data_IF_324278599623
#
_entry.id   IF_324278599623
#
_cell.length_a   1.000
_cell.length_b   1.000
_cell.length_c   1.000
_cell.angle_alpha   90.00
_cell.angle_beta   90.00
_cell.angle_gamma   90.00
#
_symmetry.space_group_name_H-M   'P 1'
#
loop_
_entity.id
_entity.type
_entity.pdbx_description
1 polymer ?
#
# COMPACT_ATOMS: atom_id res chain seq x y z
N UNK A 1 21.81 -5.57 -25.97
CA UNK A 1 21.52 -3.93 -26.32
C UNK A 1 21.02 -3.00 -25.28
N UNK A 2 20.85 -2.46 -24.85
CA UNK A 2 20.15 -1.67 -23.31
C UNK A 2 18.32 -1.59 -23.84
N UNK A 3 18.18 -1.44 -25.20
CA UNK A 3 16.93 -1.68 -25.44
C UNK A 3 16.25 -3.18 -26.09
N UNK A 4 16.55 -4.09 -25.54
CA UNK A 4 16.72 -5.41 -25.87
C UNK A 4 15.96 -5.39 -23.82
N UNK A 5 16.74 -5.20 -23.24
CA UNK A 5 17.00 -5.63 -22.04
C UNK A 5 15.32 -4.45 -21.02
N UNK A 6 15.27 -3.30 -21.82
CA UNK A 6 14.07 -2.29 -21.13
C UNK A 6 13.74 -2.01 -22.42
N UNK A 7 12.75 -2.29 -23.22
CA UNK A 7 11.97 -1.92 -23.77
C UNK A 7 11.48 0.04 -23.64
N UNK A 8 11.62 0.76 -24.48
CA UNK A 8 11.31 2.47 -24.66
C UNK A 8 12.90 2.62 -23.77
N UNK A 9 13.57 2.74 -23.18
CA UNK A 9 14.44 3.19 -23.00
C UNK A 9 14.95 4.28 -23.70
N UNK A 10 15.00 4.12 -25.27
CA UNK A 10 15.27 4.98 -25.80
C UNK A 10 15.08 5.66 -26.09
N UNK A 11 13.58 6.41 -25.81
CA UNK A 11 12.77 7.49 -25.34
C UNK A 11 13.02 8.61 -24.42
N UNK A 12 14.09 7.68 -23.15
CA UNK A 12 14.32 8.03 -21.90
C UNK A 12 15.41 9.03 -22.01
N UNK A 13 16.24 9.16 -23.65
CA UNK A 13 17.41 9.46 -23.37
C UNK A 13 17.33 11.51 -23.27
N UNK A 14 18.19 12.20 -22.54
CA UNK A 14 17.66 13.61 -22.06
C UNK A 14 18.22 14.14 -23.28
N UNK A 15 17.63 14.72 -23.85
CA UNK A 15 17.59 16.17 -25.09
C UNK A 15 18.01 17.28 -24.36
N UNK A 16 17.40 17.60 -23.24
CA UNK A 16 17.60 18.98 -23.22
C UNK A 16 18.20 19.24 -21.91
N UNK A 17 17.72 18.24 -21.27
CA UNK A 17 18.30 17.85 -19.39
C UNK A 17 19.85 16.86 -19.34
N UNK A 18 20.50 17.58 -18.43
CA UNK A 18 21.50 16.42 -18.26
C UNK A 18 21.50 15.20 -17.67
N UNK A 19 20.39 14.88 -16.86
CA UNK A 19 20.09 13.84 -16.33
C UNK A 19 18.20 13.55 -16.61
N UNK A 20 17.92 12.09 -16.89
CA UNK A 20 17.09 11.31 -16.74
C UNK A 20 17.16 10.35 -16.14
N UNK A 21 16.03 9.84 -15.39
CA UNK A 21 15.35 8.96 -13.81
C UNK A 21 14.26 8.03 -14.81
N UNK A 22 14.25 6.79 -14.63
CA UNK A 22 13.08 6.06 -15.06
C UNK A 22 13.24 4.58 -14.28
N UNK A 23 12.14 3.96 -13.91
CA UNK A 23 11.91 2.92 -13.18
C UNK A 23 11.56 1.74 -14.38
N UNK A 24 12.10 0.57 -14.47
CA UNK A 24 11.89 -0.63 -15.43
C UNK A 24 12.14 -1.38 -14.45
N UNK A 25 10.86 -2.73 -14.48
CA UNK A 25 11.01 -4.07 -14.27
C UNK A 25 11.95 -5.11 -15.84
N UNK A 26 12.88 -6.39 -15.06
CA UNK A 26 13.55 -6.95 -16.15
C UNK A 26 13.69 -8.21 -15.10
N UNK A 27 13.27 -9.54 -15.30
CA UNK A 27 13.21 -10.69 -14.97
C UNK A 27 12.38 -10.65 -13.71
N UNK A 28 11.63 -9.90 -13.30
CA UNK A 28 10.96 -10.34 -11.59
C UNK A 28 11.96 -9.11 -11.04
N UNK A 29 12.91 -8.00 -11.33
CA UNK A 29 13.55 -7.58 -10.41
C UNK A 29 13.27 -5.73 -10.97
N UNK A 30 13.36 -5.00 -10.14
CA UNK A 30 12.84 -3.61 -10.58
C UNK A 30 14.41 -2.72 -10.53
N UNK A 31 14.44 -1.79 -11.24
CA UNK A 31 15.66 -1.39 -11.29
C UNK A 31 15.60 0.29 -11.24
N UNK A 32 16.33 1.03 -10.75
CA UNK A 32 16.05 2.35 -11.41
C UNK A 32 17.43 2.61 -12.38
N UNK A 33 16.87 3.50 -13.61
CA UNK A 33 17.64 3.48 -14.28
C UNK A 33 18.19 5.17 -14.41
N UNK A 34 19.21 5.27 -14.38
CA UNK A 34 19.65 7.00 -14.04
C UNK A 34 20.44 7.22 -15.65
N UNK A 35 19.87 8.30 -16.60
CA UNK A 35 20.57 8.27 -17.88
C UNK A 35 21.24 9.81 -17.32
N UNK A 36 23.16 9.49 -17.77
CA UNK A 36 23.47 11.33 -17.63
C UNK A 36 23.73 11.59 -19.06
N UNK A 37 23.24 12.68 -19.92
CA UNK A 37 24.15 13.00 -20.85
C UNK A 37 25.43 14.09 -20.64
N UNK A 38 27.11 13.66 -20.68
CA UNK A 38 28.08 14.02 -20.72
C UNK A 38 28.72 14.28 -21.73
N UNK A 39 29.08 15.58 -21.85
CA UNK A 39 29.89 16.01 -23.11
C UNK A 39 31.12 15.43 -22.91
N UNK A 40 31.51 15.18 -24.05
CA UNK A 40 33.39 15.47 -24.27
C UNK A 40 33.71 15.87 -23.68
N UNK A 41 34.07 17.35 -23.80
CA UNK A 41 34.37 18.39 -23.73
C UNK A 41 34.34 18.40 -22.24
N UNK A 42 33.47 18.08 -21.61
CA UNK A 42 33.89 17.88 -19.69
C UNK A 42 34.57 17.19 -19.14
N UNK A 43 34.92 15.86 -20.17
CA UNK A 43 35.38 14.75 -20.09
C UNK A 43 37.12 15.29 -20.20
N UNK A 44 37.50 15.79 -21.26
CA UNK A 44 38.74 16.05 -21.67
C UNK A 44 38.82 17.46 -21.44
N UNK A 45 39.54 18.35 -20.34
CA UNK A 45 39.83 19.46 -19.96
C UNK A 45 41.01 19.82 -20.87
N UNK A 46 41.99 18.63 -22.26
CA UNK A 46 43.25 19.15 -22.90
C UNK A 46 42.79 18.49 -23.78
N UNK A 47 43.27 19.19 -25.04
CA UNK A 47 43.36 19.21 -26.70
C UNK A 47 41.96 19.47 -27.38
N UNK A 48 41.28 20.43 -27.18
CA UNK A 48 40.39 20.95 -28.02
C UNK A 48 41.38 21.98 -29.28
N UNK A 49 41.72 21.45 -30.39
CA UNK A 49 42.20 22.58 -31.27
C UNK A 49 41.23 24.04 -31.45
N UNK A 50 41.87 25.05 -31.53
CA UNK A 50 41.06 26.27 -31.92
C UNK A 50 40.26 26.17 -33.08
N UNK A 51 39.83 25.32 -33.88
CA UNK A 51 39.59 25.19 -35.50
C UNK A 51 37.93 24.79 -35.38
N UNK A 52 37.72 23.67 -34.18
CA UNK A 52 36.38 22.81 -33.85
C UNK A 52 35.08 24.10 -33.27
N UNK A 53 35.44 25.00 -33.05
CA UNK A 53 34.59 26.00 -31.99
C UNK A 53 32.97 26.11 -32.61
N UNK A 54 32.68 25.37 -33.80
CA UNK A 54 31.25 25.71 -34.51
C UNK A 54 30.92 24.09 -34.63
N UNK A 55 31.52 22.87 -34.03
CA UNK A 55 30.69 21.86 -34.21
C UNK A 55 29.75 21.49 -33.18
N UNK A 56 29.31 20.96 -32.54
CA UNK A 56 28.50 20.24 -31.50
C UNK A 56 28.88 19.50 -30.74
N UNK A 57 29.78 19.18 -30.13
CA UNK A 57 30.14 18.25 -29.33
C UNK A 57 29.46 16.93 -29.02
N UNK A 58 29.97 15.87 -29.20
CA UNK A 58 29.75 14.55 -28.84
C UNK A 58 29.68 14.19 -27.96
N UNK A 59 28.68 14.02 -27.98
CA UNK A 59 27.08 13.84 -26.89
C UNK A 59 27.95 12.15 -26.02
N UNK A 60 28.32 11.90 -25.02
CA UNK A 60 28.24 10.64 -24.23
C UNK A 60 26.99 10.34 -23.46
N UNK A 61 26.47 9.34 -23.26
CA UNK A 61 25.34 8.62 -22.21
C UNK A 61 26.32 8.35 -21.15
N UNK A 62 26.23 8.43 -19.91
CA UNK A 62 26.25 7.24 -18.72
C UNK A 62 24.94 6.52 -18.47
N UNK A 63 24.89 5.10 -18.18
CA UNK A 63 23.44 5.01 -17.89
C UNK A 63 24.23 4.05 -16.84
N UNK A 64 23.13 3.99 -15.76
CA UNK A 64 23.83 3.76 -13.94
C UNK A 64 22.64 2.79 -14.02
N UNK A 65 22.65 2.07 -13.21
CA UNK A 65 21.31 0.70 -13.08
C UNK A 65 21.36 0.54 -11.57
N UNK A 66 20.74 0.70 -11.13
CA UNK A 66 20.57 0.34 -9.63
C UNK A 66 18.98 -0.39 -9.23
N UNK A 67 19.94 -1.75 -8.80
CA UNK A 67 18.28 -2.46 -8.19
C UNK A 67 18.00 -2.26 -7.31
N UNK A 68 16.50 -2.27 -6.90
CA UNK A 68 15.83 -1.16 -6.27
C UNK A 68 14.97 -2.19 -5.81
N UNK A 69 14.94 -3.57 -5.67
CA UNK A 69 13.98 -4.89 -5.86
C UNK A 69 13.86 -4.88 -4.08
N UNK A 70 14.97 -5.37 -3.47
CA UNK A 70 14.52 -5.36 -2.46
C UNK A 70 14.66 -4.16 -1.08
N UNK A 71 14.86 -3.56 -1.52
CA UNK A 71 13.97 -1.80 -1.17
C UNK A 71 12.89 -1.90 -1.20
N UNK A 72 12.36 -1.98 -2.50
CA UNK A 72 10.73 -1.58 -2.47
C UNK A 72 10.04 -2.47 -1.88
N UNK A 73 10.79 -4.17 -1.74
CA UNK A 73 9.76 -5.11 -1.35
C UNK A 73 10.23 -4.95 0.45
N UNK A 74 11.03 -4.24 1.41
CA UNK A 74 11.10 -3.64 2.80
C UNK A 74 10.14 -2.61 2.75
N UNK A 75 10.29 -1.50 1.83
CA UNK A 75 9.33 -0.60 1.85
C UNK A 75 7.70 -0.91 1.71
N UNK A 76 7.43 -1.74 1.29
CA UNK A 76 6.37 -2.51 1.03
C UNK A 76 5.90 -2.91 2.83
N UNK A 77 6.81 -3.62 2.68
CA UNK A 77 6.96 -4.85 3.85
C UNK A 77 6.47 -4.17 5.36
N UNK A 78 7.00 -3.15 5.32
CA UNK A 78 6.37 -2.00 6.73
C UNK A 78 6.02 -1.20 6.45
N UNK A 79 5.21 -1.15 5.45
CA UNK A 79 4.09 -0.19 5.12
C UNK A 79 2.79 -0.99 5.53
N UNK A 80 2.97 -2.46 5.12
CA UNK A 80 1.71 -3.55 6.07
C UNK A 80 1.85 -3.73 6.83
N UNK A 81 2.92 -3.87 8.01
CA UNK A 81 2.88 -4.24 9.10
C UNK A 81 2.79 -2.73 10.33
N UNK A 82 2.34 -1.64 9.19
CA UNK A 82 1.89 -0.98 10.28
C UNK A 82 0.87 -0.91 10.74
N UNK A 83 0.54 -0.39 12.37
CA UNK A 83 -0.58 -0.52 13.11
C UNK A 83 -1.45 0.48 12.65
N UNK A 84 -2.72 -0.05 12.28
CA UNK A 84 -3.66 1.07 12.22
C UNK A 84 -5.24 1.00 13.42
N UNK A 85 -5.01 1.95 14.27
CA UNK A 85 -6.25 2.42 15.47
C UNK A 85 -7.77 1.94 14.64
N UNK A 86 -8.70 1.08 14.56
CA UNK A 86 -10.48 1.25 14.22
C UNK A 86 -10.89 1.83 15.32
N UNK A 87 -11.85 2.16 15.54
CA UNK A 87 -13.60 2.60 16.38
C UNK A 87 -14.31 1.78 15.78
N UNK A 88 -15.03 0.98 16.34
CA UNK A 88 -15.92 0.30 16.05
C UNK A 88 -17.47 0.86 16.47
N UNK A 89 -18.42 1.40 16.27
CA UNK A 89 -19.21 1.93 16.59
C UNK A 89 -20.53 1.46 15.88
N UNK A 90 -21.34 0.55 17.10
CA UNK A 90 -22.78 -0.07 16.97
C UNK A 90 -24.18 1.20 16.33
N UNK A 91 -24.35 1.53 15.50
CA UNK A 91 -25.43 2.49 15.84
C UNK A 91 -26.90 1.43 16.13
N UNK A 92 -27.66 1.99 16.60
CA UNK A 92 -29.09 2.09 17.09
C UNK A 92 -29.28 1.10 18.43
N UNK A 93 -27.78 0.88 18.86
CA UNK A 93 -27.55 -0.15 19.79
C UNK A 93 -28.77 -0.26 21.10
N UNK A 94 -28.98 1.00 21.70
CA UNK A 94 -30.12 0.99 23.02
C UNK A 94 -32.00 0.33 22.18
N UNK A 95 -31.80 1.17 20.93
CA UNK A 95 -32.90 0.68 20.34
C UNK A 95 -33.28 -0.70 20.23
N UNK A 96 -32.31 -1.59 19.58
CA UNK A 96 -32.21 -2.97 19.46
C UNK A 96 -32.93 -3.56 20.44
N UNK A 97 -31.87 -3.10 21.94
CA UNK A 97 -31.69 -3.57 23.04
C UNK A 97 -33.05 -3.35 23.59
N UNK A 98 -33.26 -2.58 23.47
CA UNK A 98 -35.30 -1.65 23.76
C UNK A 98 -36.74 -2.44 23.09
N UNK A 99 -36.18 -3.44 22.08
CA UNK A 99 -36.85 -4.15 21.30
C UNK A 99 -37.09 -5.62 21.76
N UNK A 100 -36.41 -6.02 22.67
CA UNK A 100 -35.95 -7.30 22.99
C UNK A 100 -35.96 -7.36 24.85
N UNK A 101 -37.02 -8.04 24.69
CA UNK A 101 -37.23 -9.16 25.89
C UNK A 101 -35.85 -8.83 27.14
N UNK A 102 -36.13 -8.41 28.10
CA UNK A 102 -35.06 -7.94 29.70
C UNK A 102 -34.24 -8.96 29.15
N UNK A 103 -35.09 -10.48 29.69
CA UNK A 103 -34.04 -11.82 30.07
C UNK A 103 -33.86 -12.02 28.86
N UNK A 104 -33.50 -11.32 27.30
CA UNK A 104 -32.96 -11.89 26.30
C UNK A 104 -31.56 -11.34 26.14
N UNK A 105 -31.31 -9.29 26.17
CA UNK A 105 -30.51 -8.49 26.12
C UNK A 105 -29.17 -9.45 26.22
N UNK A 106 -28.63 -10.10 27.58
CA UNK A 106 -27.67 -10.27 28.18
C UNK A 106 -27.23 -11.68 27.15
N UNK A 107 -28.06 -12.35 26.27
CA UNK A 107 -27.61 -12.66 25.58
C UNK A 107 -27.15 -12.73 24.24
N UNK A 108 -28.38 -11.18 23.60
CA UNK A 108 -28.13 -10.66 22.48
C UNK A 108 -26.18 -9.86 22.46
N UNK A 109 -26.08 -9.00 24.04
CA UNK A 109 -25.10 -8.72 23.83
C UNK A 109 -23.61 -9.33 23.56
N UNK A 110 -23.86 -11.10 24.29
CA UNK A 110 -22.77 -12.00 24.29
C UNK A 110 -22.20 -12.32 22.79
N UNK A 111 -23.37 -12.40 22.34
CA UNK A 111 -23.35 -12.64 20.39
C UNK A 111 -22.71 -11.84 19.96
N UNK A 112 -23.34 -10.49 20.10
CA UNK A 112 -22.53 -9.43 19.35
C UNK A 112 -21.02 -9.06 19.52
N UNK A 113 -20.78 -9.22 20.97
CA UNK A 113 -19.39 -9.19 21.57
C UNK A 113 -18.57 -10.22 21.14
N UNK A 114 -19.29 -11.17 21.05
CA UNK A 114 -18.57 -12.54 20.42
C UNK A 114 -18.39 -12.30 18.44
N UNK A 115 -19.22 -12.11 18.14
CA UNK A 115 -19.23 -11.96 16.74
C UNK A 115 -17.71 -10.76 16.50
N UNK A 116 -18.16 -9.69 17.05
CA UNK A 116 -17.15 -8.72 16.40
C UNK A 116 -15.32 -9.18 16.87
N UNK A 117 -15.38 -9.92 18.42
CA UNK A 117 -14.21 -10.17 18.62
C UNK A 117 -13.70 -11.34 17.68
N UNK A 118 -14.35 -12.27 17.44
CA UNK A 118 -14.22 -13.47 16.74
C UNK A 118 -13.80 -12.44 15.04
N UNK A 119 -14.46 -11.83 14.08
CA UNK A 119 -13.88 -11.01 13.09
C UNK A 119 -12.54 -10.18 13.16
N UNK A 120 -12.35 -9.36 14.41
CA UNK A 120 -10.99 -8.68 14.67
C UNK A 120 -10.27 -10.08 14.58
N UNK A 121 -10.17 -10.76 15.92
CA UNK A 121 -9.20 -11.89 15.72
C UNK A 121 -8.89 -12.65 14.42
N UNK A 122 -9.64 -13.09 13.60
CA UNK A 122 -9.44 -13.40 12.11
C UNK A 122 -8.34 -12.93 11.31
N UNK A 123 -8.79 -11.24 11.67
CA UNK A 123 -7.39 -10.53 11.15
C UNK A 123 -6.40 -10.13 11.93
N UNK A 124 -5.44 -10.98 12.76
CA UNK A 124 -5.01 -11.06 13.87
C UNK A 124 -4.65 -9.69 14.46
N UNK A 125 -5.71 -8.74 14.21
CA UNK A 125 -6.08 -7.64 15.48
C UNK A 125 -6.43 -8.06 17.12
N UNK A 126 -6.10 -7.23 17.75
CA UNK A 126 -6.29 -6.90 18.95
C UNK A 126 -7.52 -5.84 19.21
N UNK A 127 -8.09 -6.08 20.36
CA UNK A 127 -10.17 -5.44 20.25
C UNK A 127 -9.95 -5.51 21.70
N UNK A 128 -10.71 -4.04 22.41
CA UNK A 128 -11.11 -3.65 23.34
C UNK A 128 -12.37 -3.21 23.39
N UNK A 129 -13.20 -3.66 24.14
CA UNK A 129 -14.72 -3.38 24.48
C UNK A 129 -14.62 -1.84 25.59
N UNK A 130 -14.97 -0.27 25.12
CA UNK A 130 -15.11 0.77 25.97
C UNK A 130 -16.29 0.74 26.44
N UNK A 131 -17.03 0.96 25.41
CA UNK A 131 -18.41 1.03 26.10
C UNK A 131 -19.14 0.30 25.55
N UNK A 132 -20.53 0.04 25.81
CA UNK A 132 -21.67 -1.07 25.45
C UNK A 132 -21.97 -1.20 23.99
N UNK A 133 -21.92 0.28 23.21
CA UNK A 133 -21.90 0.03 21.70
C UNK A 133 -20.35 0.15 21.44
N UNK A 134 -18.99 0.40 21.65
CA UNK A 134 -17.95 0.99 21.40
C UNK A 134 -16.87 0.15 21.58
N UNK A 135 -15.81 -0.24 20.45
CA UNK A 135 -14.85 -1.20 20.34
C UNK A 135 -13.81 -0.47 19.95
N UNK A 136 -12.59 -0.41 20.04
CA UNK A 136 -11.21 -0.34 20.17
C UNK A 136 -10.47 -1.39 19.59
N UNK A 137 -10.12 -1.36 18.10
CA UNK A 137 -9.49 -2.11 17.63
C UNK A 137 -7.93 -1.52 17.17
N UNK A 138 -7.02 -2.68 16.89
CA UNK A 138 -6.04 -2.48 16.41
C UNK A 138 -5.75 -3.70 15.41
N UNK A 139 -5.10 -3.28 14.16
CA UNK A 139 -4.80 -4.28 12.78
C UNK A 139 -3.88 -3.96 12.35
N UNK A 140 -2.81 -4.41 11.78
CA UNK A 140 -2.01 -4.40 10.14
C UNK A 140 -2.66 -3.60 9.22
N UNK A 141 -1.64 -2.76 8.77
CA UNK A 141 -2.32 -1.97 7.60
C UNK A 141 -3.00 -3.13 6.23
N UNK A 142 -2.20 -4.23 6.54
CA UNK A 142 -2.01 -5.41 5.41
C UNK A 142 -3.72 -5.85 5.08
N UNK A 143 -4.53 -5.91 7.07
CA UNK A 143 -5.55 -6.86 7.15
C UNK A 143 -6.14 -5.78 7.13
N UNK A 144 -5.96 -4.63 7.37
CA UNK A 144 -7.03 -3.66 6.66
C UNK A 144 -7.92 -3.52 5.60
N UNK A 145 -6.83 -3.70 4.75
CA UNK A 145 -6.63 -3.87 3.61
C UNK A 145 -7.49 -4.97 2.56
N UNK A 146 -7.43 -6.01 3.20
CA UNK A 146 -8.28 -7.16 3.40
C UNK A 146 -9.58 -6.92 3.58
N UNK A 147 -9.67 -6.54 4.61
CA UNK A 147 -11.24 -5.92 5.48
C UNK A 147 -12.17 -4.98 4.07
N UNK A 148 -11.17 -4.09 4.05
CA UNK A 148 -11.47 -3.28 2.87
C UNK A 148 -12.09 -4.13 1.91
N UNK A 149 -11.37 -4.60 0.81
CA UNK A 149 -11.43 -5.26 -0.24
C UNK A 149 -12.61 -6.21 0.17
N UNK A 150 -12.92 -6.89 1.26
CA UNK A 150 -14.07 -7.80 1.82
C UNK A 150 -15.13 -6.99 2.37
N UNK A 151 -15.63 -5.66 1.93
CA UNK A 151 -16.81 -4.72 2.10
C UNK A 151 -16.97 -4.95 3.64
N UNK A 152 -15.99 -4.99 4.52
CA UNK A 152 -16.12 -5.05 6.05
C UNK A 152 -16.95 -6.13 6.64
N UNK A 153 -17.09 -7.06 5.79
CA UNK A 153 -18.20 -8.86 6.01
C UNK A 153 -19.15 -8.59 7.51
N UNK A 154 -18.15 -8.26 9.09
CA UNK A 154 -18.99 -7.95 9.92
C UNK A 154 -20.25 -7.34 9.96
N UNK A 155 -20.23 -6.14 8.71
CA UNK A 155 -21.35 -5.40 9.17
C UNK A 155 -22.54 -5.91 8.61
N UNK A 156 -22.52 -7.27 7.83
CA UNK A 156 -23.66 -8.19 7.01
C UNK A 156 -23.54 -9.66 8.42
N UNK A 157 -22.10 -9.68 8.77
CA UNK A 157 -22.44 -10.72 10.07
C UNK A 157 -23.32 -10.17 11.27
N UNK A 158 -23.20 -8.95 11.85
CA UNK A 158 -23.69 -8.39 13.02
C UNK A 158 -25.35 -8.25 12.97
N UNK A 159 -25.70 -7.63 11.53
CA UNK A 159 -26.97 -7.48 10.92
C UNK A 159 -28.03 -8.64 11.07
N UNK A 160 -27.08 -10.14 10.91
CA UNK A 160 -27.80 -11.24 10.61
C UNK A 160 -28.03 -11.92 12.31
N UNK A 161 -27.62 -11.54 13.63
CA UNK A 161 -27.33 -11.82 14.71
C UNK A 161 -29.11 -11.89 14.97
N UNK A 162 -29.64 -12.94 14.68
CA UNK A 162 -31.44 -13.30 15.13
C UNK A 162 -30.95 -13.90 16.89
N UNK A 163 -31.25 -13.56 17.66
CA UNK A 163 -32.08 -14.48 18.57
C UNK A 163 -33.39 -15.17 18.18
N UNK A 164 -33.39 -16.20 17.55
CA UNK A 164 -33.88 -17.69 17.63
C UNK A 164 -35.52 -16.91 17.86
N UNK A 165 -36.08 -16.13 16.82
CA UNK A 165 -37.30 -16.14 16.33
C UNK A 165 -37.84 -17.12 15.19
N UNK A 166 -38.01 -18.59 16.29
CA UNK A 166 -38.87 -19.19 15.84
C UNK A 166 -40.54 -18.79 15.85
N UNK A 167 -40.93 -17.72 15.39
CA UNK A 167 -42.26 -17.01 15.26
C UNK A 167 -43.22 -18.47 14.71
N UNK A 168 -43.73 -19.40 16.03
CA UNK A 168 -44.55 -20.17 15.23
C UNK A 168 -46.17 -19.54 14.75
#
# INVERSE_FOLDING_TARGET
NLGTLFPGIDRQFPKNQRTSQVHSEYLGRKYQITIKAVSIRDIVETVVDEEDQGKKAPMMYAVYLSDETQMLEWKQKVEDEKLVAALIYLDNYDEVLDSIEETRRPLLIALIDRQITKYISAYHGVIKKLENDKYFAIVSNEHLKEMQANDFSLLEDVKTISIGNTIN
#
